data_IF_156663768264
#
_entry.id   IF_156663768264
#
_cell.length_a   1.000
_cell.length_b   1.000
_cell.length_c   1.000
_cell.angle_alpha   90.00
_cell.angle_beta   90.00
_cell.angle_gamma   90.00
#
_symmetry.space_group_name_H-M   'P 1'
#
loop_
_entity.id
_entity.type
_entity.pdbx_description
1 polymer ?
#
# COMPACT_ATOMS: atom_id res chain seq x y z
N UNK A 1 21.27 -29.03 8.80
CA UNK A 1 22.74 -27.81 8.51
C UNK A 1 22.22 -26.76 9.28
N UNK A 2 23.16 -26.91 10.32
CA UNK A 2 23.59 -25.25 11.03
C UNK A 2 24.26 -24.69 10.44
N UNK A 3 23.53 -23.36 9.51
CA UNK A 3 25.26 -22.76 9.38
C UNK A 3 26.10 -22.29 10.09
N UNK A 4 27.29 -22.61 10.07
CA UNK A 4 28.25 -21.82 11.30
C UNK A 4 28.37 -20.24 10.96
N UNK A 5 27.85 -19.73 12.23
CA UNK A 5 28.02 -18.38 12.22
C UNK A 5 26.81 -17.25 11.90
N UNK A 6 25.45 -18.40 12.04
CA UNK A 6 24.13 -18.28 11.81
C UNK A 6 23.30 -16.83 12.79
N UNK A 7 23.91 -16.84 13.38
CA UNK A 7 23.74 -16.21 15.04
C UNK A 7 23.81 -14.49 14.39
N UNK A 8 25.09 -14.30 13.34
CA UNK A 8 25.49 -12.81 13.74
C UNK A 8 25.38 -12.56 12.24
N UNK A 9 24.79 -13.51 11.20
CA UNK A 9 24.25 -13.43 10.01
C UNK A 9 22.40 -13.13 10.10
N UNK A 10 21.80 -13.49 11.06
CA UNK A 10 20.98 -13.59 11.46
C UNK A 10 20.68 -11.69 12.03
N UNK A 11 21.37 -12.16 13.07
CA UNK A 11 21.72 -10.27 13.48
C UNK A 11 21.51 -9.37 12.57
N UNK A 12 22.21 -9.03 11.64
CA UNK A 12 22.31 -8.56 10.82
C UNK A 12 21.36 -8.45 9.78
N UNK A 13 20.70 -9.77 9.47
CA UNK A 13 19.46 -9.61 8.71
C UNK A 13 18.19 -8.88 9.05
N UNK A 14 18.17 -9.27 10.32
CA UNK A 14 17.05 -8.69 11.08
C UNK A 14 16.99 -7.13 11.13
N UNK A 15 18.44 -6.52 11.23
CA UNK A 15 18.82 -5.43 11.36
C UNK A 15 18.54 -4.34 10.29
N UNK A 16 19.07 -5.37 8.52
CA UNK A 16 18.26 -4.94 7.55
C UNK A 16 16.77 -4.86 7.34
N UNK A 17 16.41 -5.68 8.06
CA UNK A 17 14.92 -6.04 7.88
C UNK A 17 13.97 -4.77 8.73
N UNK A 18 14.48 -4.38 9.89
CA UNK A 18 14.21 -3.12 10.44
C UNK A 18 14.21 -2.05 9.79
N UNK A 19 15.62 -1.78 8.94
CA UNK A 19 15.82 -0.55 8.13
C UNK A 19 14.63 -0.38 6.90
N UNK A 20 14.86 -1.46 6.24
CA UNK A 20 13.69 -1.73 4.94
C UNK A 20 11.98 -1.49 5.70
N UNK A 21 11.36 -2.20 6.84
CA UNK A 21 10.04 -1.79 7.12
C UNK A 21 9.98 -0.24 7.82
N UNK A 22 10.89 0.11 8.28
CA UNK A 22 11.25 1.44 8.69
C UNK A 22 10.93 2.50 7.95
N UNK A 23 11.51 2.39 6.50
CA UNK A 23 11.36 3.28 5.43
C UNK A 23 9.98 2.94 4.57
N UNK A 24 9.68 1.66 4.98
CA UNK A 24 8.17 1.22 4.19
C UNK A 24 7.55 2.33 5.10
N UNK A 25 7.67 2.29 6.24
CA UNK A 25 6.28 2.50 7.39
C UNK A 25 6.56 4.22 7.17
N UNK A 26 7.63 5.02 6.96
CA UNK A 26 7.82 6.35 6.86
C UNK A 26 7.09 6.95 5.54
N UNK A 27 6.89 5.74 4.09
CA UNK A 27 6.27 6.52 2.64
C UNK A 27 4.97 6.35 3.28
N UNK A 28 4.34 5.57 3.76
CA UNK A 28 3.06 5.10 3.95
C UNK A 28 2.75 6.34 5.19
N UNK A 29 3.31 6.58 5.93
CA UNK A 29 2.97 7.70 6.63
C UNK A 29 2.53 9.18 6.21
N UNK A 30 4.38 9.36 5.20
CA UNK A 30 3.97 10.47 4.93
C UNK A 30 3.06 10.67 3.48
N UNK A 31 2.37 9.56 3.05
CA UNK A 31 1.26 9.71 2.29
C UNK A 31 -0.09 10.39 3.23
N UNK A 32 -0.45 9.59 3.56
CA UNK A 32 -1.34 9.63 4.66
C UNK A 32 -1.57 11.14 4.82
N UNK A 33 -0.05 12.22 5.60
CA UNK A 33 -0.26 13.11 5.99
C UNK A 33 -0.53 13.95 4.88
N UNK A 34 0.56 13.91 3.73
CA UNK A 34 0.74 14.08 2.33
C UNK A 34 -1.38 14.72 1.84
N UNK A 35 -1.88 13.57 2.15
CA UNK A 35 -3.66 13.45 1.43
C UNK A 35 -4.29 14.26 2.45
N UNK A 36 -3.72 14.56 4.06
CA UNK A 36 -4.61 15.23 4.84
C UNK A 36 -4.49 16.63 5.02
N UNK A 37 -3.12 16.91 4.53
CA UNK A 37 -2.76 18.78 4.40
C UNK A 37 -3.10 18.81 3.11
N UNK A 38 -2.95 18.53 2.05
CA UNK A 38 -3.52 18.86 0.90
C UNK A 38 -5.34 19.34 0.67
N UNK A 39 -5.86 19.13 1.89
CA UNK A 39 -7.43 19.33 1.56
C UNK A 39 -7.31 20.37 2.44
N UNK A 40 -7.11 20.98 3.63
CA UNK A 40 -6.96 21.73 4.61
C UNK A 40 -5.56 22.45 5.31
N UNK A 41 -5.20 23.69 4.66
CA UNK A 41 -3.85 23.99 5.57
C UNK A 41 -4.41 24.84 6.78
N UNK A 42 -5.83 25.20 7.26
CA UNK A 42 -5.98 25.84 8.09
C UNK A 42 -6.03 24.87 9.60
N UNK A 43 -6.11 23.30 9.57
CA UNK A 43 -5.72 22.76 10.52
C UNK A 43 -5.04 22.17 11.09
N UNK A 44 -3.98 22.34 10.86
CA UNK A 44 -2.17 21.73 11.13
C UNK A 44 -2.38 21.08 12.55
N UNK A 45 -2.79 21.57 13.46
CA UNK A 45 -3.35 20.92 15.32
C UNK A 45 -3.99 20.17 15.12
N UNK A 46 -5.32 19.84 14.73
CA UNK A 46 -6.42 18.48 14.26
C UNK A 46 -5.54 17.65 13.43
N UNK A 47 -4.89 17.77 12.77
CA UNK A 47 -4.15 16.69 12.20
C UNK A 47 -3.08 15.64 12.84
N UNK A 48 -2.72 16.50 13.70
CA UNK A 48 -1.39 15.75 15.21
C UNK A 48 -2.63 14.68 15.99
N UNK A 49 -3.66 15.28 15.99
CA UNK A 49 -4.59 14.68 17.04
C UNK A 49 -4.94 13.24 16.47
N UNK A 50 -5.26 13.19 14.75
CA UNK A 50 -6.17 12.23 14.04
C UNK A 50 -4.82 11.10 13.39
N UNK A 51 -3.57 11.61 13.55
CA UNK A 51 -2.41 10.62 13.48
C UNK A 51 -2.11 9.87 14.64
N UNK A 52 -1.85 11.06 15.46
CA UNK A 52 -2.14 9.79 17.00
C UNK A 52 -3.10 8.95 17.32
N UNK A 53 -4.64 9.36 16.67
CA UNK A 53 -5.60 9.02 16.98
C UNK A 53 -5.28 7.45 16.09
N UNK A 54 -5.33 7.48 15.08
CA UNK A 54 -4.87 6.40 14.02
C UNK A 54 -3.30 5.39 14.19
N UNK A 55 -2.17 6.13 15.00
CA UNK A 55 -1.52 5.40 15.73
C UNK A 55 -2.02 5.08 16.93
N UNK A 56 -2.79 5.37 17.76
CA UNK A 56 -3.27 4.78 18.84
C UNK A 56 -3.90 3.48 18.66
N UNK A 57 -4.84 3.46 17.46
CA UNK A 57 -5.58 2.68 17.04
C UNK A 57 -4.61 1.28 16.30
N UNK A 58 -3.72 1.19 15.77
CA UNK A 58 -3.09 0.62 15.45
C UNK A 58 -1.59 -0.14 16.09
N UNK A 59 -1.26 1.03 17.46
CA UNK A 59 -0.87 0.55 18.49
C UNK A 59 -1.71 0.00 19.75
N UNK A 60 -2.86 0.34 19.80
CA UNK A 60 -3.86 -0.84 20.41
C UNK A 60 -4.29 -2.16 20.20
N UNK A 61 -2.99 -3.22 19.53
CA UNK A 61 -3.30 -3.99 18.86
C UNK A 61 -2.29 -4.97 19.74
N UNK A 62 -2.84 -5.80 20.78
CA UNK A 62 -2.31 -6.90 21.91
C UNK A 62 -1.89 -8.07 20.78
N UNK A 63 -0.79 -7.77 20.04
CA UNK A 63 -0.20 -8.82 19.68
C UNK A 63 1.36 -9.26 20.67
N UNK A 64 0.97 -9.83 21.35
CA UNK A 64 1.49 -10.37 22.53
C UNK A 64 0.90 -11.41 23.61
N UNK A 65 -0.08 -11.74 23.37
CA UNK A 65 -1.25 -12.98 24.16
C UNK A 65 -1.75 -14.32 22.80
N UNK A 66 -0.47 -14.59 21.91
CA UNK A 66 -0.48 -15.94 21.57
C UNK A 66 0.30 -16.74 22.18
N UNK A 67 0.90 -16.52 23.50
CA UNK A 67 1.84 -17.52 24.26
C UNK A 67 0.68 -18.33 25.04
N UNK A 68 -0.83 -17.85 25.33
CA UNK A 68 -1.56 -18.60 26.81
C UNK A 68 -2.41 -19.39 25.69
N UNK A 69 -2.88 -20.49 25.53
CA UNK A 69 -3.50 -21.14 24.35
C UNK A 69 -5.30 -21.16 25.03
N UNK A 70 -5.84 -20.12 25.11
CA UNK A 70 -7.28 -19.92 25.22
C UNK A 70 -7.53 -19.61 24.05
N UNK A 71 -8.56 -20.87 23.60
CA UNK A 71 -9.90 -20.34 22.56
C UNK A 71 -10.10 -19.19 22.66
N UNK A 72 -9.96 -18.07 22.01
CA UNK A 72 -10.56 -16.74 21.94
C UNK A 72 -11.18 -16.21 20.10
N UNK A 73 -11.93 -17.62 19.67
CA UNK A 73 -12.59 -17.54 18.45
C UNK A 73 -13.25 -16.46 18.13
N UNK A 74 -13.39 -15.45 19.41
CA UNK A 74 -14.37 -14.20 19.10
C UNK A 74 -13.79 -12.98 18.78
N UNK A 75 -12.20 -12.62 19.06
CA UNK A 75 -11.36 -12.21 19.28
C UNK A 75 -9.97 -11.03 18.12
N UNK A 76 -10.41 -12.25 17.24
CA UNK A 76 -9.74 -11.77 15.85
C UNK A 76 -10.14 -11.16 14.94
N UNK A 77 -11.65 -10.97 14.96
CA UNK A 77 -12.16 -10.50 13.82
C UNK A 77 -12.00 -8.92 13.22
N UNK A 78 -11.98 -7.92 14.04
CA UNK A 78 -11.61 -6.89 13.92
C UNK A 78 -11.12 -6.00 12.91
N UNK A 79 -9.82 -6.53 13.46
CA UNK A 79 -8.28 -6.15 12.45
C UNK A 79 -8.34 -6.80 11.36
N UNK A 80 -8.50 -7.98 11.38
CA UNK A 80 -8.48 -9.13 10.38
C UNK A 80 -9.82 -8.49 8.91
N UNK A 81 -10.94 -8.31 10.01
CA UNK A 81 -11.80 -7.74 8.68
C UNK A 81 -11.13 -6.34 7.93
N UNK A 82 -10.77 -5.54 8.64
CA UNK A 82 -10.04 -4.64 8.30
C UNK A 82 -8.91 -5.04 7.08
N UNK A 83 -8.71 -5.50 7.34
CA UNK A 83 -7.50 -6.07 6.23
C UNK A 83 -7.93 -6.59 5.38
N UNK A 84 -8.68 -7.51 5.35
CA UNK A 84 -9.70 -8.45 4.69
C UNK A 84 -10.29 -7.32 3.48
N UNK A 85 -10.94 -5.93 4.18
CA UNK A 85 -11.79 -4.94 3.28
C UNK A 85 -11.12 -4.77 2.41
N UNK A 86 -9.32 -3.86 3.24
CA UNK A 86 -8.61 -2.96 2.82
C UNK A 86 -8.14 -4.00 1.42
N UNK A 87 -7.64 -5.45 1.52
CA UNK A 87 -6.77 -5.87 0.74
C UNK A 87 -7.73 -6.43 -0.63
N UNK A 88 -9.40 -6.91 -0.11
CA UNK A 88 -9.80 -7.42 -1.12
C UNK A 88 -11.13 -6.63 -1.58
N UNK A 89 -11.34 -5.37 -1.11
CA UNK A 89 -12.35 -4.47 -2.42
C UNK A 89 -11.71 -3.08 -2.13
N UNK A 90 -10.64 -2.38 -1.29
CA UNK A 90 -10.14 -1.24 -1.95
C UNK A 90 -8.83 -1.03 -2.35
N UNK A 91 -8.22 -2.05 -2.43
CA UNK A 91 -6.99 -2.18 -3.08
C UNK A 91 -7.42 -2.34 -4.56
N UNK A 92 -8.60 -3.61 -5.35
CA UNK A 92 -8.80 -3.77 -6.30
C UNK A 92 -10.08 -2.61 -7.07
N UNK A 93 -10.36 -2.22 -6.36
CA UNK A 93 -11.12 -0.67 -6.48
C UNK A 93 -10.22 0.55 -6.98
N UNK A 94 -9.59 0.48 -5.98
CA UNK A 94 -8.89 1.84 -6.59
C UNK A 94 -7.65 1.14 -7.71
N UNK A 95 -7.20 0.29 -7.64
CA UNK A 95 -6.59 -0.24 -9.02
C UNK A 95 -7.60 0.45 -10.01
N UNK A 96 -8.52 0.05 -10.00
CA UNK A 96 -9.66 -0.10 -11.00
C UNK A 96 -9.52 1.40 -11.69
N UNK A 97 -10.13 2.14 -10.73
CA UNK A 97 -10.70 3.42 -10.40
C UNK A 97 -9.32 4.59 -11.51
N UNK A 98 -7.98 3.88 -10.92
CA UNK A 98 -6.69 4.58 -11.46
C UNK A 98 -6.61 4.07 -12.67
N UNK A 99 -6.72 2.57 -13.45
CA UNK A 99 -6.98 2.32 -14.68
C UNK A 99 -7.94 2.81 -15.52
N UNK A 100 -8.95 3.12 -15.10
CA UNK A 100 -10.26 3.45 -15.98
C UNK A 100 -10.00 4.76 -16.02
N UNK A 101 -9.47 5.66 -15.20
CA UNK A 101 -9.30 7.13 -15.24
C UNK A 101 -7.73 7.25 -16.10
N UNK A 102 -6.60 6.50 -16.46
CA UNK A 102 -5.49 6.88 -16.71
C UNK A 102 -5.74 6.43 -17.99
N UNK A 103 -6.22 5.15 -18.06
CA UNK A 103 -6.70 4.30 -19.90
C UNK A 103 -7.80 5.48 -20.63
N UNK A 104 -8.57 5.78 -20.00
CA UNK A 104 -10.34 6.35 -20.91
C UNK A 104 -10.69 7.33 -20.25
N UNK A 105 -10.27 8.16 -19.52
CA UNK A 105 -10.60 9.90 -18.79
C UNK A 105 -9.66 10.75 -19.69
N UNK A 106 -8.48 10.85 -18.95
CA UNK A 106 -7.11 11.20 -19.74
C UNK A 106 -6.84 11.11 -21.01
N UNK A 107 -6.32 12.06 -21.68
CA UNK A 107 -6.35 12.63 -23.11
C UNK A 107 -5.13 11.46 -23.25
N UNK A 108 -4.85 10.93 -24.40
CA UNK A 108 -4.09 10.10 -24.63
C UNK A 108 -2.85 10.81 -24.66
N UNK A 109 -2.60 12.16 -25.62
CA UNK A 109 -1.86 13.23 -25.70
C UNK A 109 -1.00 13.75 -24.39
N UNK A 110 -1.89 13.78 -23.49
CA UNK A 110 -1.56 14.58 -22.38
C UNK A 110 -0.65 13.32 -21.54
N UNK A 111 -1.39 12.54 -21.49
CA UNK A 111 -0.54 11.28 -20.55
C UNK A 111 0.54 10.64 -21.26
N UNK A 112 0.76 10.67 -22.55
CA UNK A 112 1.83 10.72 -23.09
C UNK A 112 3.20 11.66 -22.65
N UNK A 113 2.85 13.01 -22.77
CA UNK A 113 3.54 14.09 -22.81
C UNK A 113 3.74 14.17 -20.79
N UNK A 114 3.03 13.83 -20.38
CA UNK A 114 3.18 13.71 -18.40
C UNK A 114 3.90 12.49 -18.21
N UNK A 115 4.48 11.35 -19.09
CA UNK A 115 4.77 10.47 -18.82
C UNK A 115 5.98 10.33 -19.72
N UNK A 116 6.41 11.48 -20.60
CA UNK A 116 7.19 11.71 -21.69
C UNK A 116 8.07 12.62 -21.11
N UNK A 117 7.99 13.84 -20.13
CA UNK A 117 7.97 14.94 -19.24
C UNK A 117 9.46 14.76 -18.49
N UNK A 118 10.29 14.34 -19.17
CA UNK A 118 11.54 13.99 -18.29
C UNK A 118 12.34 13.25 -18.96
N UNK A 119 11.55 12.07 -19.93
CA UNK A 119 12.32 10.66 -20.27
C UNK A 119 12.63 10.75 -21.51
N UNK A 120 13.59 10.68 -22.09
CA UNK A 120 14.02 10.20 -23.93
C UNK A 120 13.23 7.60 -24.34
N UNK A 121 12.23 8.43 -23.30
CA UNK A 121 11.36 6.86 -23.94
C UNK A 121 10.53 7.18 -25.03
N UNK A 122 10.94 5.88 -26.06
CA UNK A 122 10.19 5.89 -27.36
C UNK A 122 8.54 5.84 -27.25
N UNK A 123 8.28 6.39 -27.94
CA UNK A 123 6.50 6.61 -27.93
C UNK A 123 5.93 5.43 -27.80
N UNK A 124 6.48 4.34 -28.64
CA UNK A 124 5.97 2.87 -28.69
C UNK A 124 6.10 2.35 -26.96
N UNK A 125 6.85 2.57 -26.68
CA UNK A 125 7.13 1.51 -25.20
C UNK A 125 5.67 2.23 -24.18
N UNK A 126 5.54 3.62 -24.55
CA UNK A 126 4.56 4.72 -23.62
C UNK A 126 3.12 4.21 -24.11
N UNK A 127 2.94 4.05 -25.55
CA UNK A 127 1.93 3.16 -26.24
C UNK A 127 1.33 1.91 -25.34
N UNK A 128 2.87 0.97 -25.30
CA UNK A 128 2.16 -0.26 -25.21
C UNK A 128 1.93 -0.59 -23.77
N UNK A 129 2.85 0.41 -22.58
CA UNK A 129 2.41 0.61 -21.40
C UNK A 129 0.78 0.68 -21.20
N UNK A 130 0.64 2.77 -21.83
CA UNK A 130 -1.26 2.34 -21.38
C UNK A 130 -2.33 1.18 -22.28
N UNK A 131 -1.42 0.46 -23.10
CA UNK A 131 -2.49 -0.53 -24.12
C UNK A 131 -2.51 -1.66 -22.67
N UNK A 132 -1.13 -1.96 -21.88
CA UNK A 132 -1.24 -2.59 -20.79
C UNK A 132 -1.89 -2.21 -19.95
N UNK A 133 -1.65 -1.03 -19.58
CA UNK A 133 -2.97 -0.41 -18.28
C UNK A 133 -4.28 -0.23 -18.75
N UNK A 134 -4.75 -0.17 -20.43
CA UNK A 134 -6.47 -0.76 -20.81
C UNK A 134 -6.63 -2.06 -20.55
N UNK A 135 -5.55 -3.16 -20.94
CA UNK A 135 -6.10 -4.45 -20.93
C UNK A 135 -6.02 -5.04 -19.56
N UNK A 136 -4.84 -5.24 -19.29
CA UNK A 136 -3.93 -6.19 -18.50
C UNK A 136 -4.38 -5.53 -16.69
N UNK A 137 -4.60 -4.62 -16.72
CA UNK A 137 -4.95 -4.09 -15.61
C UNK A 137 -7.06 -4.57 -15.24
N UNK A 138 -7.59 -4.21 -16.40
CA UNK A 138 -9.03 -4.75 -15.74
C UNK A 138 -8.78 -6.55 -15.92
N UNK A 139 -8.33 -6.99 -16.73
CA UNK A 139 -8.21 -8.34 -16.61
C UNK A 139 -7.66 -8.59 -14.93
N UNK A 140 -6.80 -8.34 -14.55
CA UNK A 140 -5.69 -8.52 -13.58
C UNK A 140 -7.02 -8.31 -12.11
N UNK A 141 -7.68 -7.47 -11.71
CA UNK A 141 -9.00 -7.24 -11.31
C UNK A 141 -9.64 -7.69 -11.15
N UNK A 142 -10.28 -8.72 -12.71
CA UNK A 142 -11.37 -9.97 -12.70
C UNK A 142 -10.92 -10.86 -12.03
N UNK A 143 -9.61 -11.37 -12.35
CA UNK A 143 -9.24 -12.61 -11.47
C UNK A 143 -8.59 -12.50 -9.95
N UNK A 144 -8.55 -11.14 -9.91
CA UNK A 144 -8.67 -10.88 -8.27
C UNK A 144 -10.10 -11.17 -7.47
N UNK A 145 -10.58 -10.78 -8.50
CA UNK A 145 -12.42 -11.22 -7.79
C UNK A 145 -12.60 -12.17 -7.88
N UNK A 146 -12.17 -12.85 -8.45
CA UNK A 146 -12.60 -14.18 -8.84
C UNK A 146 -12.25 -15.52 -7.75
N UNK A 147 -10.26 -14.94 -7.43
CA UNK A 147 -9.79 -15.94 -6.75
C UNK A 147 -10.23 -15.61 -5.01
N UNK A 148 -10.87 -14.19 -4.59
CA UNK A 148 -11.21 -14.06 -3.76
C UNK A 148 -12.91 -14.95 -3.10
#
# INVERSE_FOLDING_TARGET
MKMPFGTVLFAVFMLLVVFATLTSAFSMLETVIASTIRQDERKRKNILGLSARLFSLSASRPRCLSAYGVSLRFRQNHFDLWDYVISAVIMPIGALSVSIFTAWIQDKQSVLKDAGAGSTVPRAVLLLWLNTLRYLAPIAIIIVFVNF
#
